data_IF_950145362944
#
_entry.id   IF_950145362944
#
_cell.length_a   1.000
_cell.length_b   1.000
_cell.length_c   1.000
_cell.angle_alpha   90.00
_cell.angle_beta   90.00
_cell.angle_gamma   90.00
#
_symmetry.space_group_name_H-M   'P 1'
#
loop_
_entity.id
_entity.type
_entity.pdbx_description
1 polymer ?
#
# COMPACT_ATOMS: atom_id res chain seq x y z
N UNK A 1 0.64 12.15 -4.40
CA UNK A 1 0.61 11.24 -5.20
C UNK A 1 1.94 11.45 -5.82
N UNK A 2 2.59 10.06 -5.98
CA UNK A 2 3.70 9.73 -6.82
C UNK A 2 4.10 10.99 -7.70
N UNK A 3 5.24 12.10 -8.45
CA UNK A 3 5.19 12.41 -9.69
C UNK A 3 5.30 11.97 -10.50
N UNK A 4 6.39 10.52 -10.89
CA UNK A 4 6.44 9.62 -11.91
C UNK A 4 5.35 8.83 -12.07
N UNK A 5 4.55 8.44 -11.01
CA UNK A 5 3.49 7.48 -11.72
C UNK A 5 2.60 8.90 -12.24
N UNK A 6 2.24 9.99 -11.89
CA UNK A 6 1.13 10.29 -12.86
C UNK A 6 1.82 11.35 -14.08
N UNK A 7 3.20 10.92 -14.69
CA UNK A 7 3.62 11.12 -15.66
C UNK A 7 3.38 9.70 -16.53
N UNK A 8 4.10 8.58 -15.96
CA UNK A 8 3.85 7.26 -16.56
C UNK A 8 2.37 6.57 -16.83
N UNK A 9 1.38 6.80 -16.00
CA UNK A 9 0.33 6.13 -15.58
C UNK A 9 -0.76 7.60 -15.95
N UNK A 10 -0.57 8.38 -15.25
CA UNK A 10 -2.39 9.45 -15.08
C UNK A 10 -3.06 8.62 -13.92
N UNK A 11 -4.32 9.42 -13.13
CA UNK A 11 -4.88 9.55 -12.45
C UNK A 11 -5.88 7.74 -12.76
N UNK A 12 -6.60 7.89 -13.51
CA UNK A 12 -7.18 6.95 -13.64
C UNK A 12 -6.31 5.50 -13.53
N UNK A 13 -5.20 5.17 -14.92
CA UNK A 13 -5.12 3.96 -14.44
C UNK A 13 -4.06 3.99 -13.41
N UNK A 14 -3.32 5.04 -12.50
CA UNK A 14 -3.31 4.40 -11.28
C UNK A 14 -3.89 3.83 -10.54
N UNK A 15 -5.31 4.60 -10.17
CA UNK A 15 -6.20 3.94 -9.34
C UNK A 15 -6.97 2.35 -9.73
N UNK A 16 -6.65 1.88 -11.43
CA UNK A 16 -7.23 0.64 -11.44
C UNK A 16 -6.24 -0.39 -11.22
N UNK A 17 -5.11 0.30 -11.83
CA UNK A 17 -3.67 -0.95 -11.49
C UNK A 17 -3.57 -1.05 -9.90
N UNK A 18 -3.42 -0.17 -8.83
CA UNK A 18 -3.28 -0.19 -7.75
C UNK A 18 -4.39 -0.91 -7.26
N UNK A 19 -5.79 -0.77 -7.52
CA UNK A 19 -6.87 -1.72 -7.10
C UNK A 19 -6.83 -3.31 -7.35
N UNK A 20 -6.54 -3.75 -8.75
CA UNK A 20 -6.21 -4.87 -9.72
C UNK A 20 -5.02 -5.80 -8.72
N UNK A 21 -3.89 -4.67 -8.52
CA UNK A 21 -2.69 -5.38 -8.10
C UNK A 21 -3.26 -6.03 -6.52
N UNK A 22 -4.05 -4.93 -5.80
CA UNK A 22 -4.53 -4.92 -4.25
C UNK A 22 -5.47 -6.44 -4.24
N UNK A 23 -6.27 -6.36 -5.59
CA UNK A 23 -6.98 -8.15 -5.92
C UNK A 23 -6.42 -8.80 -5.68
N UNK A 24 -5.09 -8.93 -6.62
CA UNK A 24 -4.78 -10.01 -7.51
C UNK A 24 -5.41 -11.03 -7.88
N UNK A 25 -5.71 -11.96 -8.17
CA UNK A 25 -5.70 -13.55 -8.30
C UNK A 25 -7.79 -13.14 -7.92
N UNK A 26 -8.17 -12.60 -7.19
CA UNK A 26 -9.39 -12.79 -6.81
C UNK A 26 -10.15 -11.96 -7.55
N UNK A 27 -9.35 -10.68 -8.53
CA UNK A 27 -9.67 -9.91 -9.12
C UNK A 27 -11.09 -8.54 -8.83
N UNK A 28 -11.51 -8.03 -9.44
CA UNK A 28 -12.43 -7.34 -9.14
C UNK A 28 -13.92 -6.39 -9.97
N UNK A 29 -14.71 -6.06 -9.40
CA UNK A 29 -15.69 -5.54 -10.15
C UNK A 29 -15.66 -4.38 -10.97
N UNK A 30 -16.18 -3.49 -12.25
CA UNK A 30 -16.88 -2.36 -12.08
C UNK A 30 -17.07 -1.76 -11.35
N UNK A 31 -18.22 -2.17 -10.92
CA UNK A 31 -19.04 -1.14 -9.73
C UNK A 31 -18.16 -1.15 -8.10
N UNK A 32 -17.48 -2.06 -8.31
CA UNK A 32 -16.43 -2.25 -6.69
C UNK A 32 -15.19 -0.74 -6.90
N UNK A 33 -14.34 -1.22 -8.07
CA UNK A 33 -13.41 -0.34 -8.51
C UNK A 33 -14.18 1.36 -9.00
N UNK A 34 -15.65 1.74 -9.39
CA UNK A 34 -16.51 2.70 -9.54
C UNK A 34 -16.30 3.12 -7.56
N UNK A 35 -16.57 2.39 -6.87
CA UNK A 35 -16.67 2.54 -5.40
C UNK A 35 -15.52 3.14 -5.08
N UNK A 36 -14.03 2.31 -4.82
CA UNK A 36 -13.40 2.55 -4.65
C UNK A 36 -12.44 3.53 -5.27
N UNK A 37 -12.84 4.08 -6.78
CA UNK A 37 -12.25 5.06 -7.33
C UNK A 37 -12.53 6.44 -7.35
N UNK A 38 -14.04 6.13 -7.27
CA UNK A 38 -14.78 7.59 -7.26
C UNK A 38 -14.57 7.65 -8.60
N UNK A 39 -14.31 6.98 -9.85
CA UNK A 39 -14.01 7.05 -11.12
C UNK A 39 -15.19 6.62 -12.28
N UNK A 40 -16.08 7.32 -12.60
CA UNK A 40 -17.34 6.89 -13.56
C UNK A 40 -16.97 5.84 -14.04
N UNK A 41 -17.85 4.90 -14.44
CA UNK A 41 -18.34 3.98 -14.95
C UNK A 41 -18.08 3.60 -16.28
N UNK A 42 -17.92 5.39 -17.30
CA UNK A 42 -17.56 5.14 -18.60
C UNK A 42 -15.88 5.18 -18.60
N UNK A 43 -15.28 5.96 -18.15
CA UNK A 43 -13.75 5.98 -17.76
C UNK A 43 -13.22 4.85 -17.36
N UNK A 44 -14.06 3.72 -16.30
CA UNK A 44 -13.27 2.74 -16.09
C UNK A 44 -13.41 2.31 -17.04
N UNK A 45 -14.65 1.66 -17.91
CA UNK A 45 -15.17 0.91 -19.24
C UNK A 45 -13.59 1.37 -19.88
N UNK A 46 -13.40 2.43 -20.17
CA UNK A 46 -12.15 3.08 -21.55
C UNK A 46 -11.09 2.52 -21.09
N UNK A 47 -10.16 2.46 -19.52
CA UNK A 47 -9.31 2.49 -19.38
C UNK A 47 -9.26 1.17 -19.40
N UNK A 48 -9.94 -0.03 -18.67
CA UNK A 48 -10.01 -1.49 -18.86
C UNK A 48 -9.95 -1.98 -20.00
N UNK A 49 -10.31 -1.34 -21.33
CA UNK A 49 -10.27 -1.56 -22.26
C UNK A 49 -8.68 -1.58 -23.05
N UNK A 50 -8.23 -0.30 -22.80
CA UNK A 50 -6.61 0.34 -22.87
C UNK A 50 -6.14 -1.00 -22.54
N UNK A 51 -5.77 -1.58 -21.20
CA UNK A 51 -4.87 -2.21 -20.51
C UNK A 51 -5.33 -3.60 -21.09
N UNK A 52 -6.47 -4.46 -20.95
CA UNK A 52 -7.13 -5.11 -21.70
C UNK A 52 -5.93 -5.14 -23.47
N UNK A 53 -6.20 -4.55 -24.29
CA UNK A 53 -5.62 -4.43 -25.48
C UNK A 53 -4.21 -4.60 -25.40
N UNK A 54 -3.78 -4.09 -24.31
CA UNK A 54 -2.07 -4.10 -23.98
C UNK A 54 -1.92 -5.53 -23.33
N UNK A 55 -2.50 -6.51 -22.63
CA UNK A 55 -2.64 -7.71 -22.67
C UNK A 55 -2.37 -7.39 -20.46
N UNK A 56 -2.25 -6.39 -20.27
CA UNK A 56 -2.03 -6.33 -18.68
C UNK A 56 -3.53 -6.90 -17.58
N UNK A 57 -4.45 -6.38 -18.66
CA UNK A 57 -5.61 -7.28 -17.66
C UNK A 57 -6.38 -7.96 -18.27
N UNK A 58 -6.76 -9.24 -17.75
CA UNK A 58 -8.05 -10.16 -17.95
C UNK A 58 -9.25 -9.57 -17.70
N UNK A 59 -10.71 -10.32 -18.79
CA UNK A 59 -11.77 -10.01 -17.82
C UNK A 59 -11.96 -11.94 -18.08
N UNK A 60 -12.78 -11.85 -17.25
CA UNK A 60 -13.31 -13.46 -16.77
C UNK A 60 -15.10 -13.17 -16.16
N UNK A 61 -16.07 -14.20 -17.05
CA UNK A 61 -17.61 -13.87 -16.36
C UNK A 61 -17.16 -14.67 -15.32
N UNK A 62 -18.21 -14.39 -13.95
CA UNK A 62 -18.25 -14.80 -12.69
C UNK A 62 -19.73 -15.04 -12.79
N UNK A 63 -20.10 -16.31 -13.18
CA UNK A 63 -21.68 -15.92 -13.56
C UNK A 63 -22.66 -15.06 -14.76
N UNK A 64 -23.03 -14.22 -14.08
CA UNK A 64 -23.95 -12.97 -14.57
C UNK A 64 -23.17 -12.11 -14.77
N UNK A 65 -21.91 -11.66 -13.61
CA UNK A 65 -20.87 -10.99 -13.57
C UNK A 65 -19.32 -11.03 -14.63
N UNK A 66 -18.91 -9.78 -14.59
CA UNK A 66 -17.52 -9.31 -15.38
C UNK A 66 -16.73 -9.21 -13.88
N UNK A 67 -15.89 -9.87 -13.68
CA UNK A 67 -14.27 -9.77 -13.21
C UNK A 67 -12.88 -9.32 -13.77
N UNK A 68 -12.71 -8.40 -13.82
CA UNK A 68 -11.59 -7.77 -14.13
C UNK A 68 -10.12 -8.01 -13.19
N UNK A 69 -9.00 -8.45 -13.94
CA UNK A 69 -7.90 -9.35 -13.13
C UNK A 69 -6.58 -8.94 -13.85
N UNK A 70 -5.33 -8.38 -13.44
CA UNK A 70 -4.22 -8.53 -13.75
C UNK A 70 -3.72 -9.80 -14.05
N UNK A 71 -3.03 -9.76 -15.65
CA UNK A 71 -2.36 -11.02 -16.32
C UNK A 71 -1.37 -11.30 -15.22
N UNK A 72 -1.00 -11.84 -15.03
CA UNK A 72 0.40 -12.48 -13.79
C UNK A 72 1.24 -13.31 -14.88
N UNK A 73 0.73 -13.61 -15.87
CA UNK A 73 1.64 -14.28 -16.97
C UNK A 73 2.28 -13.34 -17.68
N UNK A 74 1.41 -11.99 -18.27
CA UNK A 74 2.17 -11.24 -18.70
C UNK A 74 3.95 -10.57 -18.34
N UNK A 75 4.63 -10.42 -19.79
CA UNK A 75 5.95 -10.61 -19.48
C UNK A 75 6.70 -9.23 -18.38
N UNK A 76 6.04 -7.98 -18.47
CA UNK A 76 6.53 -7.09 -17.42
C UNK A 76 5.73 -7.49 -16.04
N UNK A 77 4.71 -8.45 -15.74
CA UNK A 77 3.84 -7.98 -14.36
C UNK A 77 4.88 -7.73 -13.05
N UNK A 78 6.25 -8.03 -13.00
CA UNK A 78 6.75 -7.86 -11.48
C UNK A 78 6.91 -6.42 -11.74
N UNK A 79 7.51 -6.29 -12.78
CA UNK A 79 8.28 -4.80 -13.03
C UNK A 79 6.64 -3.79 -12.57
N UNK A 80 6.03 -4.14 -13.28
CA UNK A 80 5.03 -3.12 -13.18
C UNK A 80 4.36 -3.77 -11.76
N UNK A 81 4.18 -4.38 -11.26
CA UNK A 81 3.78 -4.49 -9.65
C UNK A 81 4.81 -3.71 -9.30
N UNK A 82 6.37 -3.79 -8.84
CA UNK A 82 6.84 -3.32 -8.51
C UNK A 82 7.68 -1.49 -7.92
N UNK A 83 6.83 -1.29 -9.54
CA UNK A 83 6.63 0.31 -10.06
C UNK A 83 5.32 1.04 -8.79
N UNK A 84 3.80 0.19 -9.39
CA UNK A 84 2.62 0.00 -8.57
C UNK A 84 2.75 0.47 -6.76
N UNK A 85 3.34 -0.76 -6.71
CA UNK A 85 3.80 -1.17 -4.92
C UNK A 85 4.25 -0.06 -4.36
N UNK A 86 5.24 0.96 -5.10
CA UNK A 86 6.44 2.18 -4.45
C UNK A 86 5.61 3.69 -4.79
N UNK A 87 4.71 3.23 -5.70
CA UNK A 87 4.27 4.83 -6.30
C UNK A 87 2.71 5.07 -6.16
N UNK A 88 2.00 4.23 -5.54
CA UNK A 88 0.23 4.00 -5.86
C UNK A 88 -0.31 2.95 -4.96
N UNK A 89 0.85 1.78 -4.93
CA UNK A 89 0.13 0.75 -3.69
C UNK A 89 -0.23 1.63 -2.05
N UNK A 90 -0.50 0.51 -1.68
CA UNK A 90 -0.92 0.79 0.14
C UNK A 90 0.60 1.53 0.90
N UNK A 91 1.35 1.21 0.72
CA UNK A 91 2.63 1.93 1.36
C UNK A 91 2.57 3.56 0.79
N UNK A 92 2.73 3.68 -0.33
CA UNK A 92 2.77 5.52 -1.24
C UNK A 92 1.55 5.38 -0.54
N UNK A 93 0.25 5.41 -0.16
CA UNK A 93 -1.20 5.87 0.30
C UNK A 93 -0.78 6.26 1.37
N UNK A 94 -0.39 5.52 2.62
CA UNK A 94 0.10 5.40 4.03
C UNK A 94 0.98 6.66 4.07
N UNK A 95 2.24 6.83 3.19
CA UNK A 95 3.20 7.81 3.38
C UNK A 95 2.46 9.39 3.04
N UNK A 96 1.28 9.29 1.66
CA UNK A 96 0.95 10.06 1.56
C UNK A 96 -0.36 10.82 2.45
N UNK A 97 -0.92 10.02 3.55
CA UNK A 97 -1.98 10.20 4.58
C UNK A 97 -0.81 10.93 5.82
N UNK A 98 0.12 10.18 5.89
CA UNK A 98 1.58 10.65 7.20
C UNK A 98 1.94 11.87 6.92
N UNK A 99 1.52 12.27 5.59
CA UNK A 99 2.61 14.11 5.42
C UNK A 99 2.75 15.03 6.00
N UNK A 100 1.25 15.45 6.45
CA UNK A 100 1.24 16.54 7.44
C UNK A 100 1.30 16.26 8.57
N UNK A 101 2.02 15.04 9.04
CA UNK A 101 2.14 14.41 10.34
C UNK A 101 4.07 14.28 10.05
N UNK A 102 4.44 14.56 9.05
CA UNK A 102 6.27 14.17 8.80
C UNK A 102 7.16 14.65 10.35
N UNK A 103 6.78 15.85 10.53
CA UNK A 103 7.83 16.45 11.86
C UNK A 103 7.14 15.87 13.56
N UNK A 104 6.18 15.32 13.23
CA UNK A 104 5.72 14.74 14.66
C UNK A 104 6.46 13.17 14.91
N UNK A 105 6.31 12.49 13.20
CA UNK A 105 6.55 11.08 13.51
C UNK A 105 8.43 10.74 12.78
N UNK A 106 8.77 10.12 14.20
CA UNK A 106 10.53 9.69 13.84
C UNK A 106 10.54 8.64 13.20
N UNK A 107 9.70 7.49 12.58
CA UNK A 107 9.41 6.36 12.16
C UNK A 107 8.30 5.85 12.10
N UNK A 108 7.91 5.28 10.69
CA UNK A 108 6.90 4.63 10.68
C UNK A 108 6.85 3.35 9.49
N UNK A 109 6.19 2.25 10.00
CA UNK A 109 6.52 1.07 9.10
C UNK A 109 5.08 0.20 8.54
N UNK A 110 4.89 -0.23 7.93
CA UNK A 110 3.55 -1.17 7.64
C UNK A 110 4.54 -2.52 7.73
N UNK A 111 3.93 -3.31 8.96
CA UNK A 111 4.16 -4.99 9.43
C UNK A 111 3.32 -5.56 8.90
N UNK A 112 2.65 -7.09 9.66
CA UNK A 112 2.21 -7.86 9.27
C UNK A 112 1.68 -8.47 8.15
N UNK A 113 0.68 -9.08 7.87
CA UNK A 113 0.53 -9.89 6.40
C UNK A 113 1.21 -8.86 5.05
N UNK A 114 0.56 -7.62 5.27
CA UNK A 114 1.01 -6.75 3.96
C UNK A 114 2.62 -6.55 4.01
N UNK A 115 3.07 -6.48 4.73
CA UNK A 115 4.99 -6.90 4.77
C UNK A 115 5.25 -8.21 4.39
N UNK A 116 4.82 -9.02 4.46
CA UNK A 116 5.22 -10.04 4.41
C UNK A 116 4.61 -10.70 2.79
N UNK A 117 3.96 -10.01 2.06
CA UNK A 117 3.36 -10.33 0.84
C UNK A 117 2.18 -10.98 0.78
N UNK A 118 1.85 -11.59 2.36
CA UNK A 118 0.89 -12.40 2.12
C UNK A 118 -0.68 -11.98 2.27
N UNK A 119 -1.05 -10.58 2.34
CA UNK A 119 -2.52 -10.08 2.42
C UNK A 119 -2.91 -10.24 1.49
N UNK A 120 -4.26 -10.24 1.65
CA UNK A 120 -5.35 -10.24 0.51
C UNK A 120 -5.95 -8.64 0.60
N UNK A 121 -7.33 -9.00 -0.21
CA UNK A 121 -7.75 -7.48 -0.35
C UNK A 121 -8.79 -7.18 0.83
N UNK A 122 -9.00 -8.19 1.69
CA UNK A 122 -9.40 -7.99 2.69
C UNK A 122 -9.22 -8.29 4.72
N UNK A 123 -7.68 -7.89 4.47
CA UNK A 123 -6.86 -7.81 5.43
C UNK A 123 -6.59 -6.78 5.81
N UNK A 124 -6.66 -6.62 7.30
CA UNK A 124 -6.14 -5.33 8.14
C UNK A 124 -4.86 -4.73 7.67
N UNK A 125 -4.38 -3.50 7.46
CA UNK A 125 -3.20 -3.00 7.15
C UNK A 125 -2.63 -2.88 8.69
N UNK A 126 -1.57 -3.55 9.17
CA UNK A 126 -0.74 -3.02 10.51
C UNK A 126 0.48 -2.05 10.04
N UNK A 127 0.62 -1.01 11.36
CA UNK A 127 1.22 0.34 11.32
C UNK A 127 1.66 0.55 12.33
N UNK A 128 3.39 0.43 12.46
CA UNK A 128 3.83 0.52 13.70
C UNK A 128 4.38 1.87 13.42
N UNK A 129 4.16 3.30 14.05
CA UNK A 129 4.37 4.48 14.71
C UNK A 129 5.58 4.76 15.97
N UNK A 130 6.38 5.44 15.69
CA UNK A 130 7.31 6.08 16.47
C UNK A 130 7.59 7.27 16.49
N UNK A 131 7.22 8.60 17.69
CA UNK A 131 7.23 9.90 17.61
C UNK A 131 6.17 10.58 18.44
N UNK A 132 6.09 11.67 18.32
CA UNK A 132 5.50 12.88 19.09
C UNK A 132 3.94 13.59 18.50
N UNK A 133 3.19 12.52 18.84
CA UNK A 133 1.85 12.93 18.28
C UNK A 133 0.71 12.43 19.00
N UNK A 134 -0.32 12.89 19.49
CA UNK A 134 -1.53 12.44 19.69
C UNK A 134 -2.32 11.20 18.99
N UNK A 135 -2.78 10.22 19.86
CA UNK A 135 -4.11 9.54 18.53
C UNK A 135 -4.92 10.13 17.81
N UNK A 136 -5.78 10.99 18.64
CA UNK A 136 -6.41 11.69 17.52
C UNK A 136 -6.34 12.19 16.00
N UNK A 137 -4.60 12.66 16.10
CA UNK A 137 -4.43 13.66 14.70
C UNK A 137 -4.22 12.70 14.34
N UNK A 138 -3.67 11.15 14.56
CA UNK A 138 -3.29 9.96 13.58
C UNK A 138 -4.51 9.35 13.12
N UNK A 139 -5.75 9.01 13.74
CA UNK A 139 -7.02 8.93 13.46
C UNK A 139 -7.37 9.78 11.95
N UNK A 140 -7.42 11.05 12.63
CA UNK A 140 -7.77 12.51 11.52
C UNK A 140 -7.78 11.85 10.20
N UNK A 141 -6.32 11.45 10.14
CA UNK A 141 -5.34 10.87 9.06
C UNK A 141 -5.59 9.57 8.24
N UNK A 142 -6.09 9.01 9.24
CA UNK A 142 -5.96 7.13 8.61
C UNK A 142 -7.51 7.14 8.28
N UNK A 143 -8.58 7.43 9.09
CA UNK A 143 -10.06 7.34 8.66
C UNK A 143 -10.18 7.39 7.26
N UNK A 144 -9.64 8.48 6.76
CA UNK A 144 -10.62 8.62 5.24
C UNK A 144 -9.54 8.20 4.35
N UNK A 145 -8.01 7.26 4.77
CA UNK A 145 -7.36 6.48 3.92
C UNK A 145 -8.44 4.95 4.24
N UNK A 146 -8.83 4.06 5.63
CA UNK A 146 -9.37 3.51 5.54
C UNK A 146 -10.74 3.37 4.74
N UNK A 147 -11.34 4.04 5.21
CA UNK A 147 -12.90 3.92 3.74
C UNK A 147 -12.47 4.36 3.02
N UNK A 148 -11.61 4.36 1.46
CA UNK A 148 -10.76 4.76 0.74
C UNK A 148 -10.24 3.41 0.06
N UNK A 149 -10.01 2.96 1.03
CA UNK A 149 -9.10 1.78 0.88
C UNK A 149 -10.52 0.35 0.96
N UNK A 150 -11.51 0.58 2.06
CA UNK A 150 -12.02 -0.58 2.59
C UNK A 150 -11.42 -1.32 3.22
N UNK A 151 -10.73 -1.05 3.88
CA UNK A 151 -9.91 -2.38 4.87
C UNK A 151 -9.04 -1.12 6.06
N UNK A 152 -9.66 -1.41 7.10
CA UNK A 152 -8.99 -1.05 8.75
C UNK A 152 -7.57 -1.20 8.26
N UNK A 153 -7.02 -0.24 9.05
CA UNK A 153 -6.18 0.21 9.10
C UNK A 153 -5.62 0.29 10.97
N UNK A 154 -4.81 -0.86 11.80
CA UNK A 154 -4.44 -0.76 12.95
C UNK A 154 -3.52 -0.26 13.39
N UNK A 155 -3.23 0.12 14.16
CA UNK A 155 -1.98 1.33 14.11
C UNK A 155 -1.45 0.79 16.20
N UNK A 156 -0.11 0.44 16.11
CA UNK A 156 1.13 1.27 17.36
C UNK A 156 1.46 2.21 17.13
N UNK A 157 1.44 3.37 18.42
CA UNK A 157 2.32 4.40 18.21
C UNK A 157 2.41 4.40 19.87
N UNK A 158 3.78 4.41 20.26
CA UNK A 158 5.13 4.96 20.65
C UNK A 158 6.02 6.24 20.37
N UNK A 159 6.38 6.39 21.57
CA UNK A 159 6.62 8.00 21.96
C UNK A 159 8.14 6.96 21.69
N UNK A 160 9.23 7.71 21.30
CA UNK A 160 10.82 8.01 21.12
C UNK A 160 11.46 6.87 22.19
N UNK A 161 11.19 7.31 23.47
CA UNK A 161 11.38 7.24 25.06
C UNK A 161 10.72 5.60 25.49
N UNK A 162 9.28 5.34 25.00
CA UNK A 162 8.93 3.94 24.88
C UNK A 162 9.43 3.06 24.19
N UNK A 163 9.45 3.48 22.33
CA UNK A 163 9.80 2.40 21.57
C UNK A 163 11.73 1.98 22.30
N UNK A 164 12.15 2.54 22.89
CA UNK A 164 13.43 2.51 23.35
C UNK A 164 13.81 1.58 23.95
N UNK A 165 12.47 1.59 25.31
CA UNK A 165 12.59 1.14 26.28
C UNK A 165 12.08 -0.47 25.97
N UNK A 166 11.07 -0.13 24.85
CA UNK A 166 10.42 -1.82 24.67
C UNK A 166 10.76 -2.50 23.74
N UNK A 167 11.41 -2.09 23.34
CA UNK A 167 11.82 -2.55 21.95
C UNK A 167 12.97 -4.12 21.85
N UNK A 168 13.12 -4.40 23.16
CA UNK A 168 13.89 -5.55 23.52
C UNK A 168 13.42 -6.25 24.52
N UNK A 169 12.11 -5.89 25.03
CA UNK A 169 11.62 -6.45 26.04
C UNK A 169 10.15 -6.89 25.92
N UNK A 170 9.56 -6.05 24.91
CA UNK A 170 7.94 -5.78 24.70
C UNK A 170 8.27 -7.30 23.60
N UNK A 171 7.31 -8.41 23.71
CA UNK A 171 7.21 -9.50 22.89
C UNK A 171 6.71 -9.12 21.45
N UNK A 172 5.48 -8.08 21.71
CA UNK A 172 5.02 -7.74 20.76
C UNK A 172 6.15 -7.04 19.35
N UNK A 173 6.78 -6.16 19.82
CA UNK A 173 7.95 -5.35 19.77
C UNK A 173 8.72 -6.04 18.89
N UNK A 174 9.49 -7.37 19.72
CA UNK A 174 10.49 -8.15 19.27
C UNK A 174 10.36 -8.46 18.46
N UNK A 175 8.89 -8.92 18.24
CA UNK A 175 8.33 -10.16 17.10
C UNK A 175 8.39 -9.17 15.45
N UNK A 176 7.52 -8.23 15.92
CA UNK A 176 7.28 -7.19 14.41
C UNK A 176 9.04 -6.74 14.29
N UNK A 177 9.94 -6.19 15.03
CA UNK A 177 11.06 -5.93 14.45
C UNK A 177 12.01 -6.97 14.01
N UNK A 178 11.34 -8.61 14.31
CA UNK A 178 12.50 -9.74 13.56
C UNK A 178 11.47 -9.65 12.64
N UNK A 179 10.94 -9.27 11.62
CA UNK A 179 10.23 -9.55 10.87
C UNK A 179 10.38 -8.22 9.88
N UNK A 180 10.18 -8.36 8.62
CA UNK A 180 9.91 -8.10 7.33
C UNK A 180 9.31 -6.74 7.55
N UNK A 181 9.68 -5.45 7.26
CA UNK A 181 8.72 -4.08 7.33
C UNK A 181 8.94 -3.38 6.21
N UNK A 182 7.61 -2.92 5.98
CA UNK A 182 7.64 -1.88 4.98
C UNK A 182 8.17 -0.30 5.59
N UNK A 183 9.14 0.38 4.82
CA UNK A 183 9.51 1.13 5.57
C UNK A 183 8.98 2.95 4.47
N UNK A 184 7.80 3.38 5.75
CA UNK A 184 6.76 4.59 5.47
C UNK A 184 7.53 5.91 5.41
N UNK A 185 8.25 6.44 6.95
CA UNK A 185 8.58 7.58 7.16
C UNK A 185 9.81 7.25 8.24
N UNK A 186 10.87 7.59 7.88
CA UNK A 186 11.92 7.40 8.66
C UNK A 186 12.88 6.44 8.59
N UNK A 187 13.85 5.90 10.07
CA UNK A 187 14.64 4.88 10.04
C UNK A 187 14.64 4.29 11.41
N UNK A 188 14.30 3.22 11.72
CA UNK A 188 14.36 2.48 12.85
C UNK A 188 15.45 3.16 14.05
N UNK A 189 16.70 3.12 13.17
CA UNK A 189 18.21 3.58 13.99
C UNK A 189 18.75 5.14 13.74
N UNK A 190 18.54 6.12 14.16
CA UNK A 190 19.88 7.23 13.77
C UNK A 190 21.20 6.80 14.25
N UNK A 191 21.41 5.72 13.31
CA UNK A 191 23.00 5.57 14.04
C UNK A 191 23.66 3.96 13.93
N UNK A 192 23.22 3.55 12.19
CA UNK A 192 24.16 3.04 11.31
C UNK A 192 23.64 3.12 10.26
N UNK A 193 24.00 3.95 9.69
CA UNK A 193 23.57 3.62 7.62
C UNK A 193 24.71 2.50 7.47
N UNK A 194 24.36 1.48 7.49
CA UNK A 194 24.40 0.34 6.44
C UNK A 194 23.15 -1.00 6.56
N UNK A 195 22.95 -1.37 4.91
CA UNK A 195 22.33 -2.57 4.34
C UNK A 195 20.76 -2.06 4.22
N UNK A 196 20.68 -0.75 3.74
CA UNK A 196 19.73 -1.23 2.20
C UNK A 196 20.51 -0.83 0.90
N UNK A 197 21.30 -0.64 0.87
CA UNK A 197 22.01 -0.92 -0.11
C UNK A 197 22.72 -2.63 -0.63
N UNK A 198 21.50 -3.14 -1.03
CA UNK A 198 22.34 -4.61 -1.39
C UNK A 198 20.90 -5.31 -2.36
N UNK A 199 20.75 -4.80 -3.28
CA UNK A 199 19.70 -5.20 -4.52
C UNK A 199 20.03 -4.46 -5.89
N UNK A 200 21.33 -3.79 -5.87
CA UNK A 200 22.14 -4.09 -7.38
C UNK A 200 22.44 -6.08 -7.43
N UNK A 201 21.82 -6.10 -8.73
CA UNK A 201 22.75 -7.16 -9.54
C UNK A 201 22.16 -7.88 -10.40
N UNK A 202 22.32 -6.96 -11.55
CA UNK A 202 22.52 -8.03 -13.11
C UNK A 202 21.10 -8.10 -13.64
#
# INVERSE_FOLDING_TARGET
>A
MDPAASVLFGKTRQAVLSALFERGAEGIYVRELERQTGISTGALHHELRQLMQADLVEKNKDGNRVVYRINDSHPIYTELRGIIEKTCGVPAQVRAALGDLESDIEFAAIFGSTARGTSHAGSDIDLLLVGELTQSKLIDRIQPLEERLHREIGFRLYTRDEFNKRRQSDPFLTRVLSRPLIPILGTIDDGQEEAISGASLH
#
